data_IF_058426969741
#
_entry.id   IF_058426969741
#
_cell.length_a   1.000
_cell.length_b   1.000
_cell.length_c   1.000
_cell.angle_alpha   90.00
_cell.angle_beta   90.00
_cell.angle_gamma   90.00
#
_symmetry.space_group_name_H-M   'P 1'
#
loop_
_entity.id
_entity.type
_entity.pdbx_description
1 polymer ?
#
# COMPACT_ATOMS: atom_id res chain seq x y z
N UNK A 1 31.57 30.40 34.32
CA UNK A 1 32.07 29.76 33.73
C UNK A 1 31.39 28.13 33.64
N UNK A 2 30.46 28.23 32.24
CA UNK A 2 29.22 27.16 31.81
C UNK A 2 30.24 25.74 32.13
N UNK A 3 29.54 24.76 32.43
CA UNK A 3 30.41 23.06 32.57
C UNK A 3 29.88 22.75 31.17
N UNK A 4 31.10 22.63 30.31
CA UNK A 4 31.14 22.32 29.34
C UNK A 4 30.72 20.72 29.34
N UNK A 5 30.26 19.71 30.00
CA UNK A 5 30.14 18.49 30.76
C UNK A 5 28.63 17.99 30.46
N UNK A 6 27.82 19.34 31.16
CA UNK A 6 26.60 19.14 31.81
C UNK A 6 25.37 19.18 30.54
N UNK A 7 24.70 17.71 30.34
CA UNK A 7 23.55 17.62 29.52
C UNK A 7 22.51 18.45 29.58
N UNK A 8 22.41 19.32 28.62
CA UNK A 8 20.97 20.26 28.54
C UNK A 8 19.34 19.47 28.41
N UNK A 9 18.56 20.12 28.69
CA UNK A 9 16.92 19.64 27.50
C UNK A 9 17.20 19.38 26.42
N UNK A 10 17.91 20.81 26.13
CA UNK A 10 18.07 21.30 24.36
C UNK A 10 18.96 19.90 23.91
N UNK A 11 20.11 20.04 24.43
CA UNK A 11 21.17 18.37 24.07
C UNK A 11 20.28 17.35 24.09
N UNK A 12 19.40 16.85 24.66
CA UNK A 12 18.59 15.84 24.89
C UNK A 12 17.83 15.66 23.60
N UNK A 13 17.29 16.77 23.54
CA UNK A 13 16.30 16.60 22.03
C UNK A 13 17.15 16.80 21.13
N UNK A 14 18.35 17.42 20.60
CA UNK A 14 19.21 17.13 19.53
C UNK A 14 19.16 15.99 19.81
N UNK A 15 19.75 14.86 20.40
CA UNK A 15 20.19 13.85 19.93
C UNK A 15 19.03 12.84 20.05
N UNK A 16 18.06 12.76 20.71
CA UNK A 16 16.49 12.27 20.31
C UNK A 16 16.48 12.19 18.65
N UNK A 17 16.10 13.81 18.58
CA UNK A 17 15.81 14.43 16.74
C UNK A 17 17.23 13.37 16.01
N UNK A 18 18.11 13.52 16.30
CA UNK A 18 18.90 13.26 15.57
C UNK A 18 19.09 11.28 15.77
N UNK A 19 18.65 10.66 16.59
CA UNK A 19 18.94 8.88 16.22
C UNK A 19 17.08 8.80 16.10
N UNK A 20 16.17 9.84 15.71
CA UNK A 20 15.18 9.22 15.43
C UNK A 20 14.93 9.80 13.95
N UNK A 21 15.72 10.59 13.28
CA UNK A 21 16.24 10.91 11.71
C UNK A 21 17.22 9.61 11.60
N UNK A 22 17.81 8.92 12.09
CA UNK A 22 18.48 7.57 11.59
C UNK A 22 20.25 8.36 11.58
N UNK A 23 20.42 9.75 11.99
CA UNK A 23 21.92 9.73 12.16
C UNK A 23 22.81 9.06 13.15
N UNK A 24 23.81 8.69 13.00
CA UNK A 24 25.22 8.38 13.57
C UNK A 24 25.38 9.03 14.94
N UNK A 25 25.59 7.91 16.12
CA UNK A 25 25.97 8.90 17.24
C UNK A 25 27.23 10.45 16.81
N UNK A 26 28.10 9.87 16.06
CA UNK A 26 29.01 10.64 15.45
C UNK A 26 28.40 11.90 15.06
N UNK A 27 27.45 11.69 13.81
CA UNK A 27 27.14 12.74 13.28
C UNK A 27 26.43 13.61 14.01
N UNK A 28 25.64 13.23 15.09
CA UNK A 28 24.95 13.90 16.31
C UNK A 28 25.97 14.78 17.20
N UNK A 29 27.03 14.08 17.23
CA UNK A 29 27.82 14.80 18.10
C UNK A 29 28.23 16.39 17.54
N UNK A 30 28.94 16.15 16.13
CA UNK A 30 29.42 16.84 15.43
C UNK A 30 28.08 18.22 15.54
N UNK A 31 27.23 17.94 15.32
CA UNK A 31 26.19 18.77 15.37
C UNK A 31 26.10 19.73 16.71
N UNK A 32 26.56 18.85 17.76
CA UNK A 32 25.82 19.53 19.38
C UNK A 32 27.47 20.09 20.02
N UNK A 33 28.53 19.78 19.10
CA UNK A 33 29.92 19.83 19.50
C UNK A 33 30.70 18.49 20.52
N UNK A 34 29.55 17.45 20.29
CA UNK A 34 29.92 16.95 21.67
C UNK A 34 30.76 15.40 20.81
N UNK A 35 31.99 14.24 21.98
CA UNK A 35 32.18 13.17 21.28
C UNK A 35 31.14 11.93 21.15
N UNK A 36 31.36 11.37 20.04
CA UNK A 36 30.61 10.43 19.52
C UNK A 36 30.40 9.18 20.64
N UNK A 37 31.09 9.26 21.66
CA UNK A 37 31.26 8.52 22.81
C UNK A 37 30.45 8.96 24.38
N UNK A 38 30.38 10.53 24.36
CA UNK A 38 29.12 10.86 25.35
C UNK A 38 27.90 10.66 24.53
N UNK A 39 27.55 11.03 23.27
CA UNK A 39 26.18 10.93 22.32
C UNK A 39 26.10 9.44 22.94
N UNK A 40 26.64 8.45 22.48
CA UNK A 40 26.50 6.97 22.78
C UNK A 40 25.64 6.56 24.37
N UNK A 41 26.44 7.12 25.14
CA UNK A 41 25.82 6.70 26.48
C UNK A 41 24.76 7.72 27.05
N UNK A 42 24.66 8.78 26.16
CA UNK A 42 23.71 9.71 26.54
C UNK A 42 22.54 8.68 25.90
N UNK A 43 22.91 8.20 24.86
CA UNK A 43 21.43 7.78 23.87
C UNK A 43 20.98 6.21 24.80
N UNK A 44 21.98 5.63 25.64
CA UNK A 44 21.32 4.59 26.70
C UNK A 44 20.41 4.99 27.84
N UNK A 45 21.16 6.39 28.51
CA UNK A 45 20.33 6.78 29.38
C UNK A 45 19.14 7.61 28.60
N UNK A 46 18.83 8.14 27.50
CA UNK A 46 17.42 8.55 27.55
C UNK A 46 17.02 7.28 27.02
N UNK A 47 17.37 6.44 26.25
CA UNK A 47 16.49 4.41 26.10
C UNK A 47 16.03 4.32 27.82
N UNK A 48 16.60 4.55 28.58
CA UNK A 48 16.05 4.12 29.99
C UNK A 48 15.04 4.89 30.93
N UNK A 49 14.92 6.32 29.90
CA UNK A 49 13.72 6.93 30.59
C UNK A 49 12.65 7.26 29.72
N UNK A 50 13.12 6.61 28.75
CA UNK A 50 11.97 6.44 27.16
C UNK A 50 11.69 7.48 26.62
N UNK A 51 12.76 8.14 26.67
CA UNK A 51 13.13 9.58 25.67
C UNK A 51 13.18 8.86 24.48
N UNK A 52 13.36 7.79 24.27
CA UNK A 52 14.15 7.14 23.06
C UNK A 52 13.41 6.04 22.99
N UNK A 53 12.93 5.26 21.78
CA UNK A 53 12.65 3.84 21.53
C UNK A 53 14.05 3.09 21.96
N UNK A 54 14.07 1.98 22.34
CA UNK A 54 14.31 1.08 22.59
C UNK A 54 15.74 0.48 21.82
N UNK A 55 14.74 -0.29 20.75
CA UNK A 55 15.21 -0.25 18.96
C UNK A 55 15.63 0.98 18.46
N UNK A 56 16.18 0.87 17.47
CA UNK A 56 16.75 2.17 16.10
C UNK A 56 15.71 2.11 15.65
N UNK A 57 14.36 2.76 16.05
CA UNK A 57 13.09 2.69 14.87
C UNK A 57 13.12 4.39 14.67
N UNK A 58 13.82 4.62 12.71
CA UNK A 58 13.69 5.65 12.56
C UNK A 58 12.02 6.34 12.46
N UNK A 59 12.18 7.90 12.61
CA UNK A 59 11.16 8.77 12.26
C UNK A 59 10.28 7.65 10.84
N UNK A 60 10.77 7.49 10.00
CA UNK A 60 10.29 7.56 8.54
C UNK A 60 9.54 5.47 8.97
N UNK A 61 9.88 4.81 10.31
CA UNK A 61 9.25 3.59 10.36
C UNK A 61 8.42 3.80 11.36
N UNK A 62 8.34 4.70 12.11
CA UNK A 62 7.21 4.91 13.06
C UNK A 62 6.30 5.64 12.02
N UNK A 63 6.41 6.07 10.92
CA UNK A 63 5.39 6.72 9.80
C UNK A 63 5.09 5.89 9.03
N UNK A 64 4.97 4.92 8.85
CA UNK A 64 4.86 3.50 8.24
C UNK A 64 4.02 2.93 8.81
N UNK A 65 4.71 2.95 10.41
CA UNK A 65 3.74 1.90 11.40
C UNK A 65 2.62 2.29 11.32
N UNK A 66 2.79 3.97 11.43
CA UNK A 66 0.90 4.31 11.52
C UNK A 66 0.26 4.49 10.25
N UNK A 67 0.78 4.34 9.20
CA UNK A 67 0.23 4.68 7.84
C UNK A 67 -0.23 3.07 8.04
N UNK A 68 0.31 2.09 8.45
CA UNK A 68 -0.28 0.65 7.96
C UNK A 68 -1.48 0.55 9.31
N UNK A 69 -1.67 1.43 10.70
CA UNK A 69 -2.88 1.07 11.35
C UNK A 69 -3.93 1.94 10.94
N UNK A 70 -3.54 3.12 10.00
CA UNK A 70 -4.75 3.84 9.29
C UNK A 70 -5.37 3.15 8.47
N UNK A 71 -4.78 2.39 7.78
CA UNK A 71 -5.14 1.20 6.31
C UNK A 71 -5.73 0.07 6.98
N UNK A 72 -5.33 -0.20 8.49
CA UNK A 72 -6.04 -1.39 8.62
C UNK A 72 -7.61 -0.93 9.17
N UNK A 73 -7.69 0.38 9.26
CA UNK A 73 -9.15 0.47 9.40
C UNK A 73 -9.88 1.23 8.04
N UNK A 74 -9.20 1.23 7.32
CA UNK A 74 -10.44 1.15 5.42
C UNK A 74 -11.46 0.36 5.56
N UNK A 75 -12.19 0.97 5.05
CA UNK A 75 -13.46 -0.21 4.52
C UNK A 75 -13.54 -1.08 3.09
N UNK A 76 -13.97 -2.36 3.28
CA UNK A 76 -12.97 -3.38 2.84
C UNK A 76 -12.98 -3.15 0.99
N UNK A 77 -13.82 -2.05 0.68
CA UNK A 77 -14.43 -1.50 -0.93
C UNK A 77 -12.33 -0.56 -0.90
N UNK A 78 -12.81 0.03 0.23
CA UNK A 78 -10.50 1.01 0.04
C UNK A 78 -9.79 0.16 -0.42
N UNK A 79 -10.17 -0.63 0.78
CA UNK A 79 -9.02 -1.79 0.67
C UNK A 79 -8.52 -2.63 -0.62
N UNK A 80 -9.49 -2.89 -0.97
CA UNK A 80 -10.10 -3.67 -2.47
C UNK A 80 -9.08 -2.90 -3.71
N UNK A 81 -9.41 -1.48 -4.14
CA UNK A 81 -8.82 -1.23 -4.67
C UNK A 81 -7.57 -0.61 -4.74
N UNK A 82 -7.20 -0.74 -3.26
CA UNK A 82 -5.72 -0.54 -3.23
C UNK A 82 -4.87 -2.01 -3.19
N UNK A 83 -5.63 -2.68 -3.04
CA UNK A 83 -5.17 -4.38 -3.55
C UNK A 83 -4.85 -4.34 -5.29
N UNK A 84 -5.72 -4.08 -6.26
CA UNK A 84 -6.12 -3.88 -7.28
C UNK A 84 -4.68 -3.09 -7.90
N UNK A 85 -4.69 -1.69 -7.08
CA UNK A 85 -3.47 -0.90 -7.73
C UNK A 85 -1.86 -1.88 -7.59
N UNK A 86 -1.79 -2.25 -6.49
CA UNK A 86 -0.94 -2.81 -6.53
C UNK A 86 0.01 -4.08 -7.06
N UNK A 87 -1.94 -4.75 -7.55
CA UNK A 87 -0.94 -6.20 -8.82
C UNK A 87 -0.70 -5.54 -9.88
N UNK A 88 -1.79 -4.59 -10.64
CA UNK A 88 -1.52 -3.23 -11.94
C UNK A 88 0.16 -2.78 -11.76
N UNK A 89 0.66 -1.99 -10.45
CA UNK A 89 2.02 -1.72 -10.53
C UNK A 89 2.99 -2.80 -10.27
N UNK A 90 2.49 -4.38 -10.65
CA UNK A 90 3.37 -5.64 -10.61
C UNK A 90 3.81 -5.96 -9.24
N UNK A 91 3.11 -5.16 -7.98
CA UNK A 91 3.56 -5.87 -6.75
C UNK A 91 2.50 -6.72 -6.37
N UNK A 92 3.64 -8.03 -5.70
CA UNK A 92 2.37 -9.00 -5.86
C UNK A 92 1.74 -8.74 -4.39
N UNK A 93 1.02 -9.91 -4.06
CA UNK A 93 0.18 -9.75 -2.88
C UNK A 93 0.84 -9.82 -1.67
N UNK A 94 1.67 -10.43 -1.30
CA UNK A 94 2.78 -10.19 0.12
C UNK A 94 3.46 -8.60 0.35
N UNK A 95 3.19 -8.27 -0.48
CA UNK A 95 3.87 -6.50 -0.57
C UNK A 95 2.20 -5.46 -0.07
N UNK A 96 0.82 -5.97 -1.06
CA UNK A 96 -0.45 -5.39 -0.53
C UNK A 96 -0.57 -5.92 1.00
N UNK A 97 -0.49 -7.30 1.58
CA UNK A 97 -0.77 -7.44 3.17
C UNK A 97 -0.04 -7.01 3.75
N UNK A 98 1.43 -6.69 3.47
CA UNK A 98 2.66 -5.70 4.76
C UNK A 98 2.02 -4.36 4.83
N UNK A 99 1.54 -3.60 3.65
CA UNK A 99 1.59 -2.10 3.69
C UNK A 99 -0.57 -1.88 4.28
N UNK A 100 -1.07 -3.34 3.86
CA UNK A 100 -2.53 -3.08 4.42
C UNK A 100 -2.56 -2.89 6.10
N UNK A 101 -1.69 -4.08 6.34
CA UNK A 101 -1.66 -4.29 7.84
C UNK A 101 -2.46 -5.90 8.05
N UNK A 102 -2.72 -6.73 7.09
CA UNK A 102 -3.78 -8.09 6.41
C UNK A 102 -2.92 -9.05 6.22
N UNK A 103 -3.77 -10.56 6.60
CA UNK A 103 -3.13 -11.29 6.22
C UNK A 103 -2.85 -11.52 4.22
N UNK A 104 -2.22 -12.10 4.01
CA UNK A 104 -1.87 -12.83 2.42
C UNK A 104 -3.19 -13.21 1.47
N UNK A 105 -4.00 -14.24 2.57
CA UNK A 105 -5.30 -14.55 2.07
C UNK A 105 -6.13 -13.76 2.10
N UNK A 106 -6.47 -12.66 2.55
CA UNK A 106 -7.37 -11.96 2.35
C UNK A 106 -7.16 -10.94 1.55
N UNK A 107 -5.85 -10.24 1.23
CA UNK A 107 -5.82 -9.44 -0.03
C UNK A 107 -5.79 -10.88 -0.85
N UNK A 108 -5.52 -12.03 -1.45
CA UNK A 108 -5.84 -12.75 -2.87
C UNK A 108 -7.31 -13.25 -2.71
N UNK A 109 -8.56 -12.47 -1.56
CA UNK A 109 -9.66 -12.87 -1.82
C UNK A 109 -10.34 -11.15 -2.40
N UNK A 110 -9.68 -9.91 -1.14
CA UNK A 110 -10.45 -8.86 -2.19
C UNK A 110 -9.82 -8.87 -3.92
N UNK A 111 -8.86 -9.68 -4.28
CA UNK A 111 -8.30 -9.64 -5.54
C UNK A 111 -9.24 -10.58 -6.51
N UNK A 112 -9.84 -11.61 -5.63
CA UNK A 112 -10.85 -12.30 -5.88
C UNK A 112 -12.00 -11.94 -6.49
N UNK A 113 -12.72 -10.84 -5.35
CA UNK A 113 -14.04 -9.92 -5.89
C UNK A 113 -13.72 -8.50 -7.04
N UNK A 114 -12.69 -8.49 -7.09
CA UNK A 114 -12.17 -7.63 -8.41
C UNK A 114 -11.95 -8.16 -9.63
N UNK A 115 -12.04 -9.57 -9.50
CA UNK A 115 -12.48 -10.59 -10.41
C UNK A 115 -13.79 -10.61 -10.90
N UNK A 116 -14.38 -10.93 -10.08
CA UNK A 116 -15.97 -11.09 -9.90
C UNK A 116 -16.59 -10.08 -10.34
N UNK A 117 -16.34 -8.68 -9.75
CA UNK A 117 -17.10 -7.30 -10.47
C UNK A 117 -16.65 -6.85 -11.93
N UNK A 118 -15.83 -7.12 -12.43
CA UNK A 118 -15.30 -7.24 -13.68
C UNK A 118 -16.41 -8.25 -14.69
N UNK A 119 -16.62 -9.00 -13.99
CA UNK A 119 -17.08 -10.18 -14.73
C UNK A 119 -18.37 -10.01 -14.80
N UNK A 120 -19.28 -9.28 -13.69
CA UNK A 120 -20.40 -9.02 -13.88
C UNK A 120 -20.56 -7.49 -13.99
N UNK A 121 -19.38 -6.72 -14.54
CA UNK A 121 -19.75 -5.30 -15.33
C UNK A 121 -19.44 -5.80 -16.85
N UNK A 122 -19.03 -6.84 -17.33
CA UNK A 122 -18.63 -7.27 -18.86
C UNK A 122 -20.05 -7.94 -18.80
N UNK A 123 -20.31 -8.82 -17.76
CA UNK A 123 -21.97 -9.27 -18.00
C UNK A 123 -22.60 -8.08 -18.36
N UNK A 124 -22.85 -6.92 -17.65
CA UNK A 124 -24.03 -6.05 -18.18
C UNK A 124 -24.00 -5.49 -19.74
N UNK A 125 -22.54 -5.75 -19.95
CA UNK A 125 -22.72 -5.48 -21.79
C UNK A 125 -22.96 -6.04 -22.59
N UNK A 126 -23.37 -7.96 -22.18
CA UNK A 126 -23.39 -8.41 -23.29
C UNK A 126 -24.92 -8.32 -23.25
N UNK A 127 -25.61 -8.42 -24.18
CA UNK A 127 -26.74 -8.43 -25.26
C UNK A 127 -27.46 -10.11 -25.63
N UNK A 128 -28.40 -10.61 -24.74
CA UNK A 128 -29.29 -11.40 -25.51
C UNK A 128 -30.14 -11.08 -27.29
N UNK A 129 -29.71 -12.26 -28.06
CA UNK A 129 -30.53 -11.56 -29.11
C UNK A 129 -30.48 -13.02 -30.25
N UNK A 130 -31.72 -12.99 -31.29
CA UNK A 130 -31.83 -14.53 -31.84
C UNK A 130 -30.96 -13.59 -32.97
N UNK A 131 -30.58 -14.75 -34.18
CA UNK A 131 -30.21 -14.63 -35.19
C UNK A 131 -31.12 -14.26 -36.13
N UNK A 132 -30.87 -13.32 -37.23
CA UNK A 132 -32.30 -12.94 -37.91
C UNK A 132 -32.03 -14.60 -39.51
N UNK A 133 -30.83 -15.04 -39.45
CA UNK A 133 -31.15 -15.77 -40.55
C UNK A 133 -31.40 -17.33 -40.24
N UNK A 134 -30.82 -17.61 -38.83
CA UNK A 134 -30.85 -19.07 -38.40
C UNK A 134 -31.52 -19.02 -36.86
N UNK A 135 -32.22 -18.10 -36.61
CA UNK A 135 -33.20 -17.86 -35.44
C UNK A 135 -33.02 -18.75 -34.16
N UNK A 136 -31.22 -19.33 -34.14
CA UNK A 136 -30.65 -19.37 -32.95
C UNK A 136 -30.15 -18.25 -31.82
N UNK A 137 -30.68 -18.50 -30.91
CA UNK A 137 -30.45 -17.22 -29.69
C UNK A 137 -29.06 -17.52 -29.28
N UNK A 138 -27.88 -16.40 -28.84
CA UNK A 138 -27.33 -15.95 -28.38
C UNK A 138 -26.55 -14.91 -28.10
N UNK A 139 -25.63 -14.64 -27.12
CA UNK A 139 -25.60 -13.82 -25.83
C UNK A 139 -23.98 -12.99 -26.30
N UNK A 140 -23.90 -12.26 -26.88
CA UNK A 140 -23.03 -11.10 -27.27
C UNK A 140 -21.90 -10.31 -26.29
N UNK A 141 -20.59 -9.92 -26.32
CA UNK A 141 -21.00 -8.73 -25.25
C UNK A 141 -20.29 -7.57 -25.80
N UNK A 142 -20.54 -7.00 -27.08
CA UNK A 142 -20.43 -5.41 -27.96
C UNK A 142 -21.51 -5.60 -28.66
N UNK A 143 -21.70 -4.18 -29.27
CA UNK A 143 -22.72 -4.36 -30.45
C UNK A 143 -22.07 -4.52 -31.83
N UNK A 144 -20.81 -4.12 -31.77
CA UNK A 144 -19.80 -4.24 -32.81
C UNK A 144 -19.37 -5.10 -33.85
N UNK A 145 -19.44 -6.15 -33.10
CA UNK A 145 -18.93 -7.53 -33.03
C UNK A 145 -19.96 -8.67 -33.27
N UNK A 146 -21.47 -8.79 -34.27
CA UNK A 146 -22.06 -9.86 -34.30
C UNK A 146 -21.40 -10.71 -35.28
N UNK A 147 -21.21 -12.05 -34.94
CA UNK A 147 -21.29 -12.94 -35.72
C UNK A 147 -21.79 -14.56 -35.41
N UNK A 148 -22.83 -14.46 -36.07
CA UNK A 148 -23.35 -16.19 -35.36
C UNK A 148 -22.42 -17.05 -35.85
N UNK A 149 -22.47 -17.57 -34.63
CA UNK A 149 -21.68 -19.16 -34.69
C UNK A 149 -22.30 -19.78 -35.53
N UNK A 150 -23.05 -20.25 -35.65
CA UNK A 150 -24.29 -21.01 -36.46
C UNK A 150 -23.96 -20.82 -38.25
N UNK A 151 -24.01 -19.98 -38.60
CA UNK A 151 -24.16 -19.24 -39.94
C UNK A 151 -23.33 -18.68 -40.85
N UNK A 152 -22.28 -18.49 -39.54
CA UNK A 152 -21.36 -16.60 -40.17
C UNK A 152 -21.66 -15.36 -40.46
N UNK A 153 -23.27 -14.95 -39.96
CA UNK A 153 -23.68 -13.91 -40.27
C UNK A 153 -23.10 -12.79 -40.05
N UNK A 154 -22.86 -11.67 -39.99
CA UNK A 154 -22.26 -10.51 -39.37
C UNK A 154 -23.47 -9.52 -39.40
N UNK A 155 -23.09 -8.51 -38.49
CA UNK A 155 -24.32 -7.23 -37.66
C UNK A 155 -24.50 -6.58 -39.12
N UNK A 156 -23.67 -5.92 -39.94
CA UNK A 156 -23.94 -4.83 -40.89
C UNK A 156 -25.09 -5.78 -42.16
N UNK A 157 -24.74 -7.01 -42.15
CA UNK A 157 -25.89 -8.09 -42.96
C UNK A 157 -27.35 -7.93 -42.77
N UNK A 158 -27.35 -7.79 -41.61
CA UNK A 158 -28.98 -7.74 -40.82
C UNK A 158 -29.39 -6.34 -40.76
N UNK A 159 -29.11 -5.47 -41.03
CA UNK A 159 -29.58 -4.67 -41.26
C UNK A 159 -29.24 -3.24 -39.69
N UNK A 160 -28.66 -3.77 -38.50
CA UNK A 160 -28.57 -3.22 -37.51
C UNK A 160 -27.37 -2.30 -37.46
#
# INVERSE_FOLDING_TARGET
MSRRNEWTPEDDSAVAAGVLSGRTAREIGEGIGRTHRAVSVRITHLRKAGSIPKVNITSAEIAAQEAVEERKRWKRAKKRAFADKCRLDAKGPSYAARMLGCSVREVRELLAECRKLKEQDAWKDKRTRSCSRCHKVFTTPHKCRFLCDSCNSYASSMGW
#
